data_IF_298907049266
#
_entry.id   IF_298907049266
#
_cell.length_a   1.000
_cell.length_b   1.000
_cell.length_c   1.000
_cell.angle_alpha   90.00
_cell.angle_beta   90.00
_cell.angle_gamma   90.00
#
_symmetry.space_group_name_H-M   'P 1'
#
loop_
_entity.id
_entity.type
_entity.pdbx_description
1 polymer ?
#
# COMPACT_ATOMS: atom_id res chain seq x y z
N UNK A 1 -11.02 -8.88 4.47
CA UNK A 1 -10.30 -8.29 4.57
C UNK A 1 -10.02 -7.57 3.46
N UNK A 2 -9.96 -6.07 3.04
CA UNK A 2 -9.36 -5.80 1.35
C UNK A 2 -7.92 -6.42 0.76
N UNK A 3 -7.97 -6.67 -0.07
CA UNK A 3 -6.41 -7.54 -0.51
C UNK A 3 -6.05 -6.12 -1.56
N UNK A 4 -4.89 -5.62 -1.11
CA UNK A 4 -4.49 -4.14 -1.98
C UNK A 4 -3.60 -4.63 -2.55
N UNK A 5 -3.22 -4.40 -4.44
CA UNK A 5 -2.30 -4.57 -4.95
C UNK A 5 -1.22 -3.10 -4.65
N UNK A 6 0.14 -4.05 -5.00
CA UNK A 6 0.70 -2.81 -4.73
C UNK A 6 2.01 -3.44 -5.62
N UNK A 7 3.44 -2.37 -6.27
CA UNK A 7 4.31 -2.91 -6.72
C UNK A 7 5.60 -2.77 -5.83
N UNK A 8 6.17 -4.33 -5.95
CA UNK A 8 7.50 -4.13 -5.50
C UNK A 8 8.68 -3.26 -6.16
N UNK A 9 9.50 -2.60 -5.57
CA UNK A 9 9.81 -1.34 -6.67
C UNK A 9 11.48 -2.21 -6.67
N UNK A 10 11.84 -3.27 -6.44
CA UNK A 10 13.15 -3.66 -6.27
C UNK A 10 12.81 -4.59 -7.66
N UNK A 11 11.88 -5.82 -7.32
CA UNK A 11 11.28 -6.40 -8.59
C UNK A 11 10.69 -6.30 -9.60
N UNK A 12 10.37 -5.15 -9.52
CA UNK A 12 9.40 -4.26 -10.21
C UNK A 12 7.75 -4.83 -10.87
N UNK A 13 7.84 -6.47 -9.79
CA UNK A 13 6.75 -6.92 -10.11
C UNK A 13 5.38 -6.58 -9.30
N UNK A 14 3.91 -6.82 -9.44
CA UNK A 14 3.24 -6.46 -8.83
C UNK A 14 2.88 -7.38 -7.47
N UNK A 15 2.48 -7.46 -6.33
CA UNK A 15 2.13 -8.55 -5.83
C UNK A 15 1.15 -7.90 -4.73
N UNK A 16 -0.11 -8.93 -4.25
CA UNK A 16 -1.34 -8.75 -3.61
C UNK A 16 -0.75 -9.04 -2.37
N UNK A 17 -1.64 -8.02 -1.21
CA UNK A 17 -1.49 -8.80 0.32
C UNK A 17 -2.36 -7.42 1.01
N UNK A 18 -3.26 -8.42 1.83
CA UNK A 18 -3.92 -7.83 2.95
C UNK A 18 -3.25 -7.37 4.14
N UNK A 19 -2.01 -7.35 4.06
CA UNK A 19 -0.96 -7.35 5.41
C UNK A 19 -0.77 -6.22 5.13
N UNK A 20 -1.04 -4.89 5.22
CA UNK A 20 -0.62 -3.62 5.16
C UNK A 20 -1.13 -2.56 6.06
N UNK A 21 -0.19 -1.75 6.29
CA UNK A 21 -0.62 -0.20 7.36
C UNK A 21 -1.26 0.72 6.61
N UNK A 22 -2.20 1.29 7.49
CA UNK A 22 -2.55 2.44 6.66
C UNK A 22 -2.51 3.73 7.35
N UNK A 23 -1.98 4.22 6.55
CA UNK A 23 -1.63 5.23 7.71
C UNK A 23 -1.81 7.13 6.93
N UNK A 24 -2.39 7.97 7.36
CA UNK A 24 -2.99 9.38 6.99
C UNK A 24 -1.76 10.25 6.70
N UNK A 25 -1.80 10.98 5.72
CA UNK A 25 -1.15 12.26 5.41
C UNK A 25 -1.49 13.48 6.17
N UNK A 26 -0.20 14.28 6.66
CA UNK A 26 -0.50 15.58 6.96
C UNK A 26 -1.91 16.32 6.23
N UNK A 27 -1.85 15.81 5.38
CA UNK A 27 -2.57 16.70 3.71
C UNK A 27 -4.23 16.25 4.27
N UNK A 28 -4.48 15.00 4.48
CA UNK A 28 -5.70 14.20 4.81
C UNK A 28 -5.32 12.95 3.69
N UNK A 29 -4.54 13.20 3.16
CA UNK A 29 -4.16 11.67 1.86
C UNK A 29 -4.51 10.52 3.14
N UNK A 30 -4.63 9.47 2.05
CA UNK A 30 -4.38 8.11 3.21
C UNK A 30 -3.42 7.06 2.02
N UNK A 31 -2.57 6.22 2.72
CA UNK A 31 -1.54 5.98 2.15
C UNK A 31 -1.78 4.08 2.73
N UNK A 32 -1.63 3.13 1.95
CA UNK A 32 -1.16 1.76 2.17
C UNK A 32 0.23 1.67 1.94
N UNK A 33 0.73 1.19 3.31
CA UNK A 33 2.47 0.79 3.45
C UNK A 33 2.47 -0.98 3.53
N UNK A 34 2.92 -1.81 2.65
CA UNK A 34 3.09 -2.87 2.63
C UNK A 34 4.50 -3.49 2.51
N UNK A 35 5.05 -4.66 3.22
CA UNK A 35 6.23 -5.23 3.02
C UNK A 35 6.35 -6.15 1.44
N UNK A 36 6.80 -5.75 0.44
CA UNK A 36 7.07 -6.48 -0.33
C UNK A 36 7.59 -8.07 -0.43
N UNK A 37 7.65 -8.67 -1.05
CA UNK A 37 7.93 -10.26 -0.87
C UNK A 37 9.56 -10.53 -0.74
N UNK A 38 10.28 -9.12 -1.67
CA UNK A 38 11.50 -8.95 -1.35
C UNK A 38 12.89 -8.47 -0.37
N UNK A 39 11.36 -8.00 0.47
CA UNK A 39 11.64 -7.47 2.05
C UNK A 39 11.49 -5.72 2.04
N UNK A 40 11.57 -5.11 0.94
CA UNK A 40 11.13 -3.30 0.57
C UNK A 40 9.97 -3.19 0.83
N UNK A 41 10.03 -1.86 1.62
CA UNK A 41 8.83 -0.95 2.05
C UNK A 41 7.85 -0.45 0.80
N UNK A 42 6.92 -0.97 0.20
CA UNK A 42 5.74 -0.45 -0.80
C UNK A 42 5.05 0.86 -0.11
N UNK A 43 4.95 1.70 -0.78
CA UNK A 43 3.82 2.21 -0.43
C UNK A 43 2.57 2.92 -1.69
N UNK A 44 1.92 3.15 -1.21
CA UNK A 44 0.57 3.44 -2.22
C UNK A 44 -0.37 4.12 -2.00
N UNK A 45 -0.51 5.47 -2.67
CA UNK A 45 -2.06 6.14 -2.02
C UNK A 45 -3.10 5.55 -2.28
N UNK A 46 -3.61 5.39 -0.92
CA UNK A 46 -5.63 5.08 -2.06
C UNK A 46 -5.98 6.38 -1.58
N UNK A 47 -6.06 6.90 -2.50
CA UNK A 47 -7.17 8.26 -2.44
C UNK A 47 -8.49 7.61 -3.04
N UNK A 48 -9.41 7.80 -2.32
CA UNK A 48 -11.06 8.04 -1.76
C UNK A 48 -11.57 6.21 -1.54
N UNK A 49 -10.31 5.25 -1.83
CA UNK A 49 -11.28 3.47 -1.37
C UNK A 49 -11.68 3.42 -0.03
N UNK A 50 -11.53 4.61 1.12
CA UNK A 50 -11.72 4.45 2.27
C UNK A 50 -12.67 5.66 2.77
N UNK A 51 -12.78 6.84 1.46
CA UNK A 51 -13.90 8.16 1.75
C UNK A 51 -15.37 7.50 2.20
N UNK A 52 -15.88 7.17 3.14
CA UNK A 52 -16.95 6.42 3.58
C UNK A 52 -17.79 7.87 3.30
#
# INVERSE_FOLDING_TARGET
MAKLKFTDLKTKKPFITDKFELKTTKRGGRVAIAISPSGSKSARFVAKDFVK
#
